data_IF_083460977975
#
_entry.id   IF_083460977975
#
_cell.length_a   1.000
_cell.length_b   1.000
_cell.length_c   1.000
_cell.angle_alpha   90.00
_cell.angle_beta   90.00
_cell.angle_gamma   90.00
#
_symmetry.space_group_name_H-M   'P 1'
#
loop_
_entity.id
_entity.type
_entity.pdbx_description
1 polymer ?
#
# COMPACT_ATOMS: atom_id res chain seq x y z
N UNK A 1 -35.99 51.33 -42.81
CA UNK A 1 -36.04 50.54 -42.08
C UNK A 1 -35.19 49.19 -41.76
N UNK A 2 -33.74 48.67 -41.12
CA UNK A 2 -33.34 47.72 -41.65
C UNK A 2 -33.30 46.84 -40.37
N UNK A 3 -33.74 45.95 -39.64
CA UNK A 3 -33.92 45.06 -38.54
C UNK A 3 -33.42 43.76 -39.00
N UNK A 4 -31.95 43.78 -38.30
CA UNK A 4 -30.83 43.01 -38.64
C UNK A 4 -31.48 42.20 -37.40
N UNK A 5 -31.81 40.54 -37.80
CA UNK A 5 -32.14 39.42 -36.75
C UNK A 5 -30.97 39.31 -36.34
N UNK A 6 -31.24 38.94 -34.74
CA UNK A 6 -29.56 38.28 -34.22
C UNK A 6 -30.17 36.82 -33.80
N UNK A 7 -29.48 35.96 -34.89
CA UNK A 7 -29.61 34.90 -34.44
C UNK A 7 -28.68 34.58 -33.12
N UNK A 8 -29.14 33.48 -31.99
CA UNK A 8 -29.27 33.25 -30.41
C UNK A 8 -27.85 32.23 -30.75
N UNK A 9 -26.85 31.69 -31.13
CA UNK A 9 -26.01 30.46 -30.74
C UNK A 9 -26.23 29.95 -29.77
N UNK A 10 -26.90 28.70 -29.65
CA UNK A 10 -27.40 27.65 -28.07
C UNK A 10 -25.94 26.74 -28.33
N UNK A 11 -24.94 26.84 -27.30
CA UNK A 11 -23.66 26.31 -27.32
C UNK A 11 -23.80 25.57 -25.83
N UNK A 12 -24.30 23.92 -26.43
CA UNK A 12 -23.84 22.94 -26.22
C UNK A 12 -23.09 22.36 -25.00
N UNK A 13 -22.51 22.99 -23.88
CA UNK A 13 -21.50 22.26 -23.35
C UNK A 13 -21.66 20.98 -23.30
N UNK A 14 -20.71 20.37 -24.04
CA UNK A 14 -20.44 18.57 -23.61
C UNK A 14 -19.70 18.23 -22.68
N UNK A 15 -20.39 18.21 -21.36
CA UNK A 15 -19.44 17.45 -20.07
C UNK A 15 -19.19 16.22 -20.89
N UNK A 16 -17.72 16.25 -21.03
CA UNK A 16 -17.21 14.34 -21.11
C UNK A 16 -16.94 14.09 -19.39
N UNK A 17 -18.60 13.16 -19.02
CA UNK A 17 -18.40 12.54 -17.92
C UNK A 17 -16.74 11.72 -17.92
N UNK A 18 -15.70 11.96 -16.83
CA UNK A 18 -14.50 11.12 -16.41
C UNK A 18 -15.29 9.84 -15.71
N UNK A 19 -15.19 8.38 -16.28
CA UNK A 19 -15.40 7.55 -15.94
C UNK A 19 -13.88 7.25 -14.93
N UNK A 20 -14.55 7.31 -13.27
CA UNK A 20 -13.42 7.11 -12.37
C UNK A 20 -13.50 5.44 -12.48
N UNK A 21 -12.79 4.65 -13.21
CA UNK A 21 -12.38 3.38 -13.49
C UNK A 21 -11.59 3.39 -11.75
N UNK A 22 -12.76 2.72 -10.75
CA UNK A 22 -12.15 2.58 -9.22
C UNK A 22 -11.61 1.33 -9.46
N UNK A 23 -10.25 1.26 -9.31
CA UNK A 23 -9.19 0.45 -9.19
C UNK A 23 -9.24 0.21 -7.60
N UNK A 24 -9.87 -1.03 -7.33
CA UNK A 24 -10.23 -1.55 -5.93
C UNK A 24 -9.01 -1.92 -5.24
N UNK A 25 -8.62 -0.79 -4.57
CA UNK A 25 -7.00 -1.04 -3.70
C UNK A 25 -7.19 -2.38 -3.08
N UNK A 26 -5.84 -2.80 -2.95
CA UNK A 26 -5.97 -4.33 -2.55
C UNK A 26 -4.68 -4.29 -1.89
N UNK A 27 -4.29 -5.19 -0.73
CA UNK A 27 -3.17 -5.16 -0.01
C UNK A 27 -2.79 -6.99 0.06
N UNK A 28 -1.62 -7.12 -0.52
CA UNK A 28 -1.25 -8.42 -0.24
C UNK A 28 -0.10 -8.51 1.04
N UNK A 29 0.08 -9.30 1.72
CA UNK A 29 0.96 -9.70 2.75
C UNK A 29 1.78 -10.92 2.37
N UNK A 30 2.77 -11.12 2.28
CA UNK A 30 3.70 -12.05 1.92
C UNK A 30 4.43 -12.36 3.75
N UNK A 31 4.56 -13.37 4.14
CA UNK A 31 5.32 -13.91 5.08
C UNK A 31 6.37 -14.63 4.88
N UNK A 32 7.58 -14.71 5.05
CA UNK A 32 8.43 -15.67 4.69
C UNK A 32 8.73 -16.17 6.63
N UNK A 33 9.43 -17.58 7.13
CA UNK A 33 10.11 -17.33 8.32
C UNK A 33 10.54 -18.50 8.29
N UNK A 34 12.02 -17.95 9.00
CA UNK A 34 12.86 -19.55 9.00
C UNK A 34 13.03 -19.56 10.42
N UNK A 35 12.34 -21.11 10.53
CA UNK A 35 12.40 -21.11 12.29
C UNK A 35 13.75 -21.44 12.58
N UNK A 36 14.66 -22.35 12.61
CA UNK A 36 16.05 -22.78 12.95
C UNK A 36 16.82 -21.32 12.83
N UNK A 37 16.75 -20.03 12.72
CA UNK A 37 17.24 -18.86 12.65
C UNK A 37 16.51 -17.56 12.64
N UNK A 38 15.03 -17.83 13.00
CA UNK A 38 14.31 -17.03 13.69
C UNK A 38 14.46 -15.90 12.62
N UNK A 39 14.14 -15.83 11.47
CA UNK A 39 14.85 -15.09 10.42
C UNK A 39 13.01 -15.01 9.69
N UNK A 40 12.71 -13.95 10.06
CA UNK A 40 11.30 -13.63 9.73
C UNK A 40 11.95 -12.69 8.75
N UNK A 41 10.89 -12.87 7.11
CA UNK A 41 11.10 -11.89 5.63
C UNK A 41 9.43 -11.29 5.93
N UNK A 42 9.21 -9.76 5.90
CA UNK A 42 7.94 -9.70 5.44
C UNK A 42 7.05 -8.70 4.65
N UNK A 43 6.86 -9.39 3.51
CA UNK A 43 6.57 -7.59 2.49
C UNK A 43 5.30 -7.64 2.13
N UNK A 44 4.67 -6.27 2.15
CA UNK A 44 3.42 -6.14 2.08
C UNK A 44 3.17 -5.03 0.80
N UNK A 45 2.50 -5.41 -0.40
CA UNK A 45 2.39 -4.87 -1.36
C UNK A 45 1.19 -4.54 -1.41
N UNK A 46 0.85 -3.23 -2.21
CA UNK A 46 -0.31 -2.36 -2.31
C UNK A 46 -0.25 -2.31 -3.95
N UNK A 47 -1.64 -2.40 -4.54
CA UNK A 47 -1.97 -2.63 -5.65
C UNK A 47 -3.36 -1.55 -5.33
N UNK A 48 -3.32 -0.75 -6.84
CA UNK A 48 -4.59 0.14 -7.13
C UNK A 48 -4.46 1.73 -6.71
N UNK A 49 -3.34 1.93 -6.07
CA UNK A 49 -3.07 3.00 -5.34
C UNK A 49 -2.57 4.30 -6.27
N UNK A 50 -3.45 5.56 -5.87
CA UNK A 50 -3.36 6.94 -6.42
C UNK A 50 -1.97 7.56 -6.19
N UNK A 51 -1.83 8.66 -7.01
CA UNK A 51 -0.53 9.53 -6.70
C UNK A 51 -0.64 9.58 -4.96
N UNK A 52 0.22 9.70 -4.41
CA UNK A 52 0.62 10.04 -3.01
C UNK A 52 2.35 9.62 -2.67
N UNK A 53 1.74 9.28 -1.04
CA UNK A 53 2.95 8.90 -0.39
C UNK A 53 2.31 8.25 0.58
N UNK A 54 3.02 6.86 1.13
CA UNK A 54 2.41 5.68 1.78
C UNK A 54 3.34 5.08 2.54
N UNK A 55 3.38 4.34 3.81
CA UNK A 55 3.71 3.78 5.02
C UNK A 55 2.65 2.44 4.93
N UNK A 56 3.89 1.46 5.32
CA UNK A 56 3.34 0.44 6.16
C UNK A 56 3.38 -0.06 7.48
N UNK A 57 2.48 -0.68 8.32
CA UNK A 57 2.72 -1.43 9.45
C UNK A 57 2.44 -2.96 9.35
N UNK A 58 3.80 -3.47 9.88
CA UNK A 58 3.19 -4.83 10.19
C UNK A 58 2.96 -4.93 11.61
N UNK A 59 2.34 -6.20 12.49
CA UNK A 59 2.12 -5.81 13.53
C UNK A 59 2.15 -7.41 14.33
N UNK A 60 2.58 -7.93 15.43
CA UNK A 60 2.55 -9.91 15.38
C UNK A 60 2.80 -9.65 16.88
N UNK A 61 1.88 -10.12 17.95
CA UNK A 61 2.09 -10.30 19.12
C UNK A 61 1.87 -9.34 19.71
N UNK A 62 1.46 -7.92 19.60
CA UNK A 62 1.18 -6.78 20.28
C UNK A 62 2.38 -5.82 19.80
N UNK A 63 3.51 -6.59 19.43
CA UNK A 63 4.48 -5.23 18.73
C UNK A 63 4.43 -4.93 17.18
N UNK A 64 4.17 -3.89 17.21
CA UNK A 64 4.25 -2.84 15.61
C UNK A 64 5.25 -2.26 14.97
N UNK A 65 5.63 -3.05 13.63
CA UNK A 65 6.52 -2.14 13.36
C UNK A 65 6.32 -1.20 12.25
N UNK A 66 6.76 0.27 11.74
CA UNK A 66 6.53 0.65 10.69
C UNK A 66 7.63 0.71 9.75
N UNK A 67 7.20 0.66 8.37
CA UNK A 67 8.12 0.83 7.07
C UNK A 67 9.54 2.68 7.39
N UNK A 68 10.23 1.71 7.59
CA UNK A 68 11.67 3.22 7.67
C UNK A 68 10.97 4.07 7.14
N UNK A 69 10.95 4.49 5.53
CA UNK A 69 11.02 5.21 4.65
C UNK A 69 9.22 4.86 3.78
N UNK A 70 8.87 6.04 3.73
CA UNK A 70 7.60 6.17 2.94
C UNK A 70 8.17 5.49 0.95
N UNK A 71 6.98 5.47 0.34
CA UNK A 71 7.12 5.19 -0.89
C UNK A 71 5.65 5.82 -1.62
N UNK A 72 6.53 6.23 -2.66
CA UNK A 72 5.15 6.11 -3.99
C UNK A 72 4.99 5.25 -4.59
N UNK A 73 3.57 5.23 -5.54
CA UNK A 73 3.19 4.18 -5.69
C UNK A 73 3.83 4.33 -7.47
N UNK A 74 4.48 3.20 -8.18
CA UNK A 74 5.15 2.84 -9.40
C UNK A 74 4.07 1.79 -10.01
N UNK A 75 3.27 2.34 -11.17
CA UNK A 75 2.29 1.68 -11.84
C UNK A 75 1.38 1.49 -11.06
N UNK A 76 0.77 2.21 -10.11
CA UNK A 76 -0.09 2.17 -9.03
C UNK A 76 0.12 0.86 -8.17
N UNK A 77 1.05 0.43 -7.99
CA UNK A 77 2.12 -0.51 -6.83
C UNK A 77 3.06 0.34 -5.75
N UNK A 78 3.13 -0.52 -4.80
CA UNK A 78 3.79 0.19 -3.35
C UNK A 78 4.62 -1.44 -3.40
N UNK A 79 5.55 -1.35 -2.47
CA UNK A 79 6.35 -2.22 -1.48
C UNK A 79 6.68 -1.99 -0.88
N UNK A 80 6.56 -2.88 0.17
CA UNK A 80 7.53 -2.52 1.75
C UNK A 80 7.81 -3.75 2.35
N UNK A 81 9.25 -3.62 2.41
CA UNK A 81 9.81 -5.03 2.69
C UNK A 81 10.26 -4.64 4.68
N UNK A 82 10.16 -5.56 4.56
CA UNK A 82 10.55 -5.88 6.57
C UNK A 82 11.40 -7.20 6.44
N UNK A 83 13.39 -7.60 7.09
CA UNK A 83 13.13 -8.12 7.20
C UNK A 83 14.50 -7.80 8.19
N UNK A 84 15.01 -8.71 9.10
CA UNK A 84 15.79 -9.23 10.08
C UNK A 84 17.68 -9.48 9.47
N UNK A 85 17.55 -10.02 8.57
CA UNK A 85 19.13 -9.89 7.55
C UNK A 85 19.67 -8.02 7.16
N UNK A 86 20.80 -8.36 8.05
CA UNK A 86 21.57 -6.94 7.34
C UNK A 86 21.64 -6.83 6.53
N UNK A 87 21.73 -7.41 5.20
CA UNK A 87 22.07 -7.01 3.65
C UNK A 87 21.07 -6.79 2.98
N UNK A 88 19.48 -7.30 3.29
CA UNK A 88 18.65 -6.93 2.85
C UNK A 88 18.00 -5.60 3.51
N UNK A 89 18.27 -5.30 4.57
CA UNK A 89 18.09 -3.97 5.28
C UNK A 89 18.89 -2.88 5.00
N UNK A 90 20.14 -3.12 4.64
CA UNK A 90 21.13 -2.28 4.08
C UNK A 90 20.88 -1.92 2.27
N UNK A 91 20.00 -3.23 1.25
CA UNK A 91 19.00 -2.53 0.29
C UNK A 91 18.12 -2.04 0.76
N UNK A 92 17.00 -1.73 1.61
CA UNK A 92 16.36 -0.94 1.75
C UNK A 92 15.37 -1.27 2.66
N UNK A 93 15.30 -2.57 3.09
CA UNK A 93 14.30 -3.12 3.75
C UNK A 93 14.21 -2.86 5.60
N UNK A 94 12.87 -2.66 6.02
CA UNK A 94 12.97 -2.43 7.21
C UNK A 94 13.43 -3.61 7.96
N UNK A 95 13.63 -3.07 9.01
CA UNK A 95 14.67 -3.70 10.07
C UNK A 95 13.32 -4.38 10.71
N UNK A 96 13.20 -5.23 11.12
CA UNK A 96 12.62 -6.73 11.91
C UNK A 96 12.72 -6.94 13.39
N UNK A 97 12.73 -6.91 14.44
CA UNK A 97 13.20 -7.41 15.31
C UNK A 97 13.74 -9.17 15.16
N UNK A 98 14.23 -9.88 15.62
CA UNK A 98 14.52 -11.36 16.11
C UNK A 98 13.15 -11.92 16.29
N UNK A 99 12.89 -13.05 15.51
CA UNK A 99 11.50 -13.82 16.20
C UNK A 99 9.80 -12.81 16.30
N UNK A 100 10.42 -11.76 15.40
CA UNK A 100 9.00 -10.80 15.46
C UNK A 100 7.57 -11.30 15.37
N UNK A 101 7.51 -12.43 14.68
CA UNK A 101 6.46 -13.17 14.19
C UNK A 101 5.76 -14.01 15.53
N UNK A 102 4.90 -13.75 16.07
CA UNK A 102 4.28 -14.77 17.01
C UNK A 102 3.04 -15.06 16.93
N UNK A 103 2.86 -15.99 17.27
CA UNK A 103 1.46 -16.72 17.45
C UNK A 103 1.46 -17.53 16.02
N UNK A 104 2.60 -17.39 14.96
CA UNK A 104 2.61 -17.51 13.81
C UNK A 104 1.49 -16.47 12.71
N UNK A 105 1.13 -15.45 13.56
CA UNK A 105 0.25 -14.44 12.81
C UNK A 105 1.12 -12.81 12.87
N UNK A 106 0.92 -12.20 11.76
CA UNK A 106 1.23 -11.03 11.15
C UNK A 106 0.09 -10.26 10.71
N UNK A 107 -0.24 -8.81 11.10
CA UNK A 107 -1.48 -8.04 10.56
C UNK A 107 -0.27 -7.25 9.33
N UNK A 108 -0.97 -6.48 8.83
CA UNK A 108 -0.47 -5.56 7.90
C UNK A 108 -1.58 -4.60 7.57
N UNK A 109 -1.06 -3.21 7.42
CA UNK A 109 -2.11 -2.14 7.03
C UNK A 109 -0.92 -1.01 6.18
N UNK A 110 -1.56 -0.92 5.26
CA UNK A 110 -0.99 0.57 4.52
C UNK A 110 -1.43 1.64 5.06
N UNK A 111 -1.18 2.80 5.19
CA UNK A 111 -1.59 4.16 5.65
C UNK A 111 -0.82 5.35 4.50
N UNK A 112 -1.68 6.38 4.39
CA UNK A 112 -1.55 7.66 3.33
C UNK A 112 -0.42 8.43 4.34
N UNK A 113 -0.25 9.82 3.94
CA UNK A 113 0.76 10.39 4.34
C UNK A 113 -0.67 11.44 5.56
N UNK A 114 -1.62 11.42 5.62
CA UNK A 114 -2.67 11.56 6.24
C UNK A 114 -2.47 10.63 7.76
N UNK A 115 -1.96 9.69 7.70
CA UNK A 115 -1.86 8.48 8.26
C UNK A 115 -3.90 8.12 8.37
N UNK A 116 -4.10 7.70 7.42
CA UNK A 116 -5.28 6.78 7.17
C UNK A 116 -5.20 5.64 6.57
N UNK A 117 -5.96 4.63 7.39
CA UNK A 117 -5.56 3.18 6.26
C UNK A 117 -6.03 3.52 4.96
N UNK A 118 -5.51 2.82 4.25
CA UNK A 118 -5.71 2.39 2.79
C UNK A 118 -5.99 0.63 2.57
N UNK A 119 -7.14 0.55 1.52
CA UNK A 119 -7.43 -0.74 1.61
C UNK A 119 -7.68 -1.28 3.27
N UNK A 120 -7.71 -2.90 2.55
CA UNK A 120 -8.40 -3.94 4.26
C UNK A 120 -6.67 -3.93 4.96
N UNK A 121 -6.85 -4.04 6.05
CA UNK A 121 -6.50 -4.66 7.14
C UNK A 121 -5.89 -6.26 6.70
N UNK A 122 -5.17 -6.18 6.05
CA UNK A 122 -4.56 -7.86 6.09
C UNK A 122 -3.63 -8.53 6.97
N UNK A 123 -4.31 -10.00 7.20
CA UNK A 123 -3.37 -11.22 8.13
C UNK A 123 -3.11 -12.02 7.06
N UNK A 124 -1.80 -12.35 7.62
CA UNK A 124 -0.99 -13.94 6.92
C UNK A 124 -0.78 -14.55 8.01
N UNK A 125 -0.84 -15.93 8.07
CA UNK A 125 -0.40 -16.75 9.18
C UNK A 125 0.85 -17.69 7.56
N UNK A 126 2.03 -17.51 8.56
CA UNK A 126 2.73 -18.69 7.87
C UNK A 126 3.76 -19.49 9.11
N UNK A 127 3.45 -20.77 8.57
CA UNK A 127 4.21 -22.07 9.14
C UNK A 127 3.50 -23.09 8.89
N UNK A 128 4.29 -24.50 7.83
CA UNK A 128 4.91 -25.86 7.88
C UNK A 128 5.73 -26.27 6.83
N UNK A 129 6.74 -26.41 7.32
CA UNK A 129 7.51 -27.17 6.63
C UNK A 129 8.57 -26.50 5.57
#
# INVERSE_FOLDING_TARGET
>A
MKKVLAAVIASTVFTIGFVNEASAESIRLRCEFRAKKQRPKISVDGKGFGSGVYRAAVTSGGVTVESKDTQSPVGGEVEFDFDVNKNDIAEGATALPKGFIKDNMVSAVITDDAGFSVGPVVKSYRQKK
#
